data_IF_845793521095
#
_entry.id   IF_845793521095
#
_cell.length_a   1.000
_cell.length_b   1.000
_cell.length_c   1.000
_cell.angle_alpha   90.00
_cell.angle_beta   90.00
_cell.angle_gamma   90.00
#
_symmetry.space_group_name_H-M   'P 1'
#
loop_
_entity.id
_entity.type
_entity.pdbx_description
1 polymer ?
#
# COMPACT_ATOMS: atom_id res chain seq x y z
N UNK A 1 12.37 -15.46 -7.20
CA UNK A 1 11.71 -14.31 -6.15
C UNK A 1 12.13 -13.08 -5.89
N UNK A 2 11.38 -12.30 -6.45
CA UNK A 2 12.43 -10.60 -6.74
C UNK A 2 12.25 -10.04 -4.63
N UNK A 3 13.10 -9.15 -4.78
CA UNK A 3 13.62 -8.57 -3.80
C UNK A 3 13.88 -7.05 -3.78
N UNK A 4 12.82 -6.39 -2.88
CA UNK A 4 12.29 -4.82 -2.58
C UNK A 4 12.99 -4.18 -1.28
N UNK A 5 13.41 -3.09 -1.36
CA UNK A 5 13.49 -2.77 0.24
C UNK A 5 12.55 -1.05 -0.14
N UNK A 6 11.84 -0.65 1.01
CA UNK A 6 11.22 0.59 1.16
C UNK A 6 12.32 1.63 1.67
N UNK A 7 11.81 2.96 0.42
CA UNK A 7 12.79 3.84 0.84
C UNK A 7 12.91 4.65 2.59
N UNK A 8 11.50 4.37 2.78
CA UNK A 8 11.35 4.93 4.24
C UNK A 8 12.70 4.23 5.43
N UNK A 9 13.32 2.99 4.96
CA UNK A 9 13.72 2.08 6.12
C UNK A 9 15.56 2.67 5.47
N UNK A 10 15.69 3.76 4.51
CA UNK A 10 17.24 4.44 4.33
C UNK A 10 16.91 6.17 4.52
N UNK A 11 18.29 6.23 5.43
CA UNK A 11 18.50 7.80 5.36
C UNK A 11 18.73 8.60 4.01
N UNK A 12 18.56 9.63 3.47
CA UNK A 12 19.63 10.35 2.77
C UNK A 12 18.11 10.71 1.64
N UNK A 13 18.26 11.69 0.59
CA UNK A 13 17.51 11.84 -0.08
C UNK A 13 16.86 10.89 -1.20
N UNK A 14 15.92 10.83 -2.02
CA UNK A 14 15.48 9.76 -3.30
C UNK A 14 16.53 9.03 -3.98
N UNK A 15 17.57 10.16 -4.23
CA UNK A 15 18.21 9.66 -5.13
C UNK A 15 19.36 8.78 -4.99
N UNK A 16 19.74 9.18 -3.47
CA UNK A 16 20.67 8.55 -2.79
C UNK A 16 20.54 7.43 -2.36
N UNK A 17 19.07 7.09 -2.20
CA UNK A 17 18.40 6.19 -1.28
C UNK A 17 18.41 5.19 -2.98
N UNK A 18 18.03 5.09 -3.93
CA UNK A 18 18.14 4.58 -5.11
C UNK A 18 19.68 4.01 -5.81
N UNK A 19 20.25 4.65 -5.76
CA UNK A 19 21.79 4.23 -6.16
C UNK A 19 22.32 3.21 -5.05
N UNK A 20 21.68 3.41 -3.34
CA UNK A 20 22.34 2.86 -2.58
C UNK A 20 21.47 0.97 -2.95
N UNK A 21 20.25 1.28 -2.96
CA UNK A 21 19.19 0.42 -3.67
C UNK A 21 20.07 -0.74 -4.79
N UNK A 22 20.12 0.10 -5.73
CA UNK A 22 20.60 -0.07 -6.59
C UNK A 22 21.68 -1.08 -6.22
N UNK A 23 23.08 -0.43 -6.08
CA UNK A 23 24.59 -0.80 -5.61
C UNK A 23 24.16 -1.83 -4.18
N UNK A 24 23.34 -2.53 -4.03
CA UNK A 24 22.99 -3.41 -2.95
C UNK A 24 22.34 -4.69 -3.81
N UNK A 25 22.20 -4.57 -4.93
CA UNK A 25 21.44 -6.00 -5.45
C UNK A 25 19.74 -6.18 -5.62
N UNK A 26 19.51 -5.26 -4.94
CA UNK A 26 17.76 -5.39 -4.91
C UNK A 26 17.02 -4.99 -6.15
N UNK A 27 15.97 -5.94 -6.72
CA UNK A 27 15.35 -6.00 -7.78
C UNK A 27 14.45 -4.93 -7.96
N UNK A 28 14.41 -3.93 -6.97
CA UNK A 28 13.04 -3.44 -6.91
C UNK A 28 13.29 -2.15 -5.64
N UNK A 29 12.36 -1.49 -5.31
CA UNK A 29 12.35 -0.45 -4.64
C UNK A 29 10.62 -0.65 -4.49
N UNK A 30 10.26 -0.18 -2.87
CA UNK A 30 9.22 0.71 -2.20
C UNK A 30 9.46 1.91 -2.13
N UNK A 31 8.71 3.06 -2.90
CA UNK A 31 8.49 4.17 -2.56
C UNK A 31 7.63 4.66 -1.52
N UNK A 32 8.19 5.32 -0.76
CA UNK A 32 7.79 5.99 0.65
C UNK A 32 7.41 7.40 -0.17
N UNK A 33 6.12 7.97 0.04
CA UNK A 33 5.41 8.77 -0.46
C UNK A 33 5.91 10.41 0.41
N UNK A 34 6.49 10.17 1.81
CA UNK A 34 6.85 11.64 2.26
C UNK A 34 8.26 11.74 1.27
N UNK A 35 9.54 10.64 0.62
CA UNK A 35 10.77 10.60 0.33
C UNK A 35 9.96 11.34 -1.53
N UNK A 36 8.98 10.55 -1.81
CA UNK A 36 8.94 11.11 -3.27
C UNK A 36 8.18 12.52 -2.98
N UNK A 37 7.64 12.90 -2.42
CA UNK A 37 6.76 14.80 -2.61
C UNK A 37 8.17 15.96 -1.99
N UNK A 38 9.16 15.40 -0.94
CA UNK A 38 10.16 15.83 -0.83
C UNK A 38 11.54 16.20 -1.68
N UNK A 39 11.37 15.26 -3.10
CA UNK A 39 12.04 15.58 -3.80
C UNK A 39 11.53 16.28 -5.13
N UNK A 40 12.47 17.32 -5.28
CA UNK A 40 12.22 18.19 -6.49
C UNK A 40 12.12 17.41 -7.89
N UNK A 41 10.71 16.84 -8.29
CA UNK A 41 10.49 15.75 -9.71
C UNK A 41 9.19 15.69 -10.02
N UNK A 42 8.62 15.42 -11.09
CA UNK A 42 7.71 15.19 -11.41
C UNK A 42 7.59 13.52 -11.22
N UNK A 43 6.10 13.15 -10.90
CA UNK A 43 6.01 11.38 -11.08
C UNK A 43 7.21 10.66 -12.19
N UNK A 44 6.99 11.14 -13.35
CA UNK A 44 7.41 10.70 -14.55
C UNK A 44 9.05 10.50 -14.22
N UNK A 45 9.50 11.71 -13.66
CA UNK A 45 11.13 11.81 -13.68
C UNK A 45 11.67 10.81 -13.19
N UNK A 46 10.95 10.97 -11.44
CA UNK A 46 11.58 9.55 -10.85
C UNK A 46 10.93 8.44 -10.88
N UNK A 47 9.98 8.29 -11.90
CA UNK A 47 10.01 6.82 -12.36
C UNK A 47 10.77 6.37 -13.39
N UNK A 48 11.52 7.47 -14.12
CA UNK A 48 12.46 7.06 -14.87
C UNK A 48 14.00 7.34 -14.35
N UNK A 49 14.01 7.79 -12.93
CA UNK A 49 15.20 7.73 -12.59
C UNK A 49 15.51 6.15 -11.70
N UNK A 50 14.44 5.87 -11.32
CA UNK A 50 14.18 4.44 -11.02
C UNK A 50 14.62 3.58 -11.51
N UNK A 51 14.34 3.52 -12.71
CA UNK A 51 14.73 2.98 -13.85
C UNK A 51 16.29 2.88 -14.48
N UNK A 52 16.16 3.76 -14.36
CA UNK A 52 17.53 4.55 -14.72
C UNK A 52 18.81 3.73 -13.57
N UNK A 53 18.73 3.37 -13.03
CA UNK A 53 19.14 2.34 -11.74
C UNK A 53 19.44 1.07 -11.96
N UNK A 54 17.81 0.67 -13.09
CA UNK A 54 17.52 -0.71 -13.14
C UNK A 54 16.68 -1.40 -12.05
N UNK A 55 15.96 -0.64 -11.22
CA UNK A 55 15.35 -0.97 -10.35
C UNK A 55 13.88 -0.82 -11.33
N UNK A 56 12.64 -1.93 -10.58
CA UNK A 56 11.49 -1.01 -10.80
C UNK A 56 10.88 -0.91 -9.04
N UNK A 57 9.85 -0.28 -9.41
CA UNK A 57 8.53 0.17 -8.15
C UNK A 57 7.82 -1.16 -7.69
N UNK A 58 7.92 -1.40 -7.15
CA UNK A 58 7.42 -2.79 -6.59
C UNK A 58 6.20 -2.17 -5.75
N UNK A 59 5.91 -1.03 -5.49
CA UNK A 59 5.26 -0.71 -4.50
C UNK A 59 5.16 0.97 -4.04
N UNK A 60 3.87 1.74 -4.19
CA UNK A 60 4.20 2.83 -3.81
C UNK A 60 3.03 3.00 -2.35
N UNK A 61 4.11 3.35 -1.43
CA UNK A 61 3.42 3.30 0.21
C UNK A 61 3.68 4.35 0.94
N UNK A 62 2.59 5.24 1.86
CA UNK A 62 1.71 4.20 2.32
C UNK A 62 0.48 4.53 2.01
N UNK A 63 -1.14 4.22 1.71
CA UNK A 63 -2.36 5.05 2.10
C UNK A 63 -3.05 4.74 3.13
N UNK A 64 -3.31 5.93 3.95
CA UNK A 64 -3.75 5.53 5.24
C UNK A 64 -5.07 5.97 5.56
N UNK A 65 -5.88 5.81 6.37
CA UNK A 65 -7.49 5.97 6.85
C UNK A 65 -8.11 6.14 5.61
N UNK A 66 -8.26 4.79 4.66
CA UNK A 66 -9.60 4.36 4.03
C UNK A 66 -10.72 3.71 4.56
N UNK A 67 -10.06 2.50 4.74
CA UNK A 67 -12.01 2.24 5.36
C UNK A 67 -12.57 2.46 6.38
N UNK A 68 -14.10 2.54 6.64
CA UNK A 68 -14.74 2.98 7.54
C UNK A 68 -14.87 3.88 7.60
N UNK A 69 -14.24 4.70 6.59
CA UNK A 69 -14.56 6.35 7.39
C UNK A 69 -15.86 6.48 7.07
N UNK A 70 -16.62 7.33 7.80
CA UNK A 70 -18.20 8.19 7.64
C UNK A 70 -18.13 9.47 6.49
N UNK A 71 -19.27 9.85 6.10
CA UNK A 71 -19.18 10.61 5.45
C UNK A 71 -18.96 12.05 6.19
N UNK A 72 -18.38 13.14 5.49
CA UNK A 72 -18.05 13.19 4.39
C UNK A 72 -16.33 12.59 4.65
N UNK A 73 -15.65 12.40 4.76
CA UNK A 73 -14.62 11.61 4.94
C UNK A 73 -14.42 10.22 4.15
N UNK A 74 -15.53 9.53 3.74
CA UNK A 74 -15.54 8.64 2.77
C UNK A 74 -15.63 8.88 1.20
N UNK A 75 -16.36 10.06 1.48
CA UNK A 75 -16.51 10.33 -0.04
C UNK A 75 -14.83 11.14 -0.62
N UNK A 76 -13.86 11.25 0.40
CA UNK A 76 -12.68 12.85 0.23
C UNK A 76 -11.79 11.62 0.53
N UNK A 77 -12.23 9.78 0.62
CA UNK A 77 -10.94 8.97 0.53
C UNK A 77 -11.04 8.35 -0.67
N UNK A 78 -12.04 8.51 -1.48
CA UNK A 78 -11.79 7.53 -2.55
C UNK A 78 -11.43 8.74 -3.69
N UNK A 79 -11.85 10.39 -3.60
CA UNK A 79 -11.15 11.36 -4.34
C UNK A 79 -9.71 11.36 -3.81
N UNK A 80 -9.11 10.96 -2.98
CA UNK A 80 -7.67 10.88 -2.61
C UNK A 80 -7.24 9.25 -3.46
N UNK A 81 -7.77 8.63 -3.78
CA UNK A 81 -7.62 7.41 -4.34
C UNK A 81 -7.06 7.65 -5.73
N UNK A 82 -8.26 7.96 -6.22
CA UNK A 82 -8.04 9.08 -7.79
C UNK A 82 -6.96 9.34 -7.84
N UNK A 83 -6.69 10.13 -7.33
CA UNK A 83 -5.47 11.23 -7.26
C UNK A 83 -4.04 10.03 -7.40
N UNK A 84 -4.39 9.47 -6.16
CA UNK A 84 -3.35 8.38 -6.29
C UNK A 84 -3.11 7.41 -7.12
N UNK A 85 -4.19 7.10 -8.03
CA UNK A 85 -4.18 6.15 -8.71
C UNK A 85 -3.34 7.17 -10.17
N UNK A 86 -3.77 8.38 -10.46
CA UNK A 86 -3.67 9.23 -11.90
C UNK A 86 -1.53 9.20 -11.35
N UNK A 87 -1.18 9.73 -10.14
CA UNK A 87 0.02 9.74 -9.91
C UNK A 87 0.52 8.51 -10.03
N UNK A 88 0.32 7.69 -9.43
CA UNK A 88 1.15 6.21 -10.19
C UNK A 88 0.93 5.64 -11.26
N UNK A 89 0.40 5.72 -12.15
CA UNK A 89 0.25 5.71 -13.50
C UNK A 89 1.14 6.92 -14.49
N UNK A 90 1.72 7.57 -13.49
CA UNK A 90 2.69 8.69 -14.34
C UNK A 90 4.00 8.38 -13.61
N UNK A 91 4.09 7.51 -12.61
CA UNK A 91 5.35 7.42 -11.98
C UNK A 91 5.97 5.86 -12.68
N UNK A 92 4.93 5.15 -13.01
CA UNK A 92 4.70 3.99 -14.04
C UNK A 92 4.97 2.75 -12.87
N UNK A 93 4.33 2.67 -11.78
CA UNK A 93 3.96 1.28 -10.76
C UNK A 93 2.25 1.37 -10.89
N UNK A 94 2.34 -0.15 -10.63
CA UNK A 94 0.03 -0.05 -10.64
C UNK A 94 0.18 -0.83 -9.14
N UNK A 95 0.82 -1.17 -8.39
CA UNK A 95 0.45 -1.86 -6.60
C UNK A 95 0.76 -0.77 -5.81
N UNK A 96 -0.17 -0.19 -4.91
CA UNK A 96 -0.18 0.68 -3.85
C UNK A 96 -0.61 -0.01 -2.38
N UNK A 97 0.31 -0.16 -1.11
CA UNK A 97 0.03 -0.15 -0.17
C UNK A 97 -1.46 0.76 0.39
N UNK A 98 -2.41 -0.24 0.81
CA UNK A 98 -3.67 0.60 1.93
C UNK A 98 -3.02 -0.06 3.73
N UNK A 99 -2.79 1.04 4.21
CA UNK A 99 -3.03 0.46 5.83
C UNK A 99 -3.95 0.43 6.23
N UNK A 100 -4.69 -0.25 7.15
CA UNK A 100 -5.99 -0.49 8.23
C UNK A 100 -6.10 1.02 8.98
N UNK A 101 -7.34 1.37 8.92
CA UNK A 101 -7.24 3.10 9.39
C UNK A 101 -7.23 2.88 10.91
N UNK A 102 -6.45 3.98 10.97
CA UNK A 102 -5.59 4.47 12.20
C UNK A 102 -6.50 5.58 13.14
N UNK A 103 -7.66 6.05 11.99
CA UNK A 103 -8.57 7.09 12.25
C UNK A 103 -9.29 7.19 13.41
N UNK A 104 -9.64 8.31 14.16
CA UNK A 104 -10.40 7.94 15.83
C UNK A 104 -12.01 7.92 15.28
N UNK A 105 -12.33 8.23 14.02
CA UNK A 105 -13.75 8.48 13.74
C UNK A 105 -14.08 7.26 12.62
N UNK A 106 -13.05 5.95 12.36
CA UNK A 106 -13.20 5.03 11.49
C UNK A 106 -14.16 4.26 12.23
N UNK A 107 -15.37 3.51 11.40
CA UNK A 107 -15.95 2.87 11.97
C UNK A 107 -15.81 1.24 11.49
N UNK A 108 -16.18 0.36 12.49
CA UNK A 108 -15.35 -1.30 12.21
C UNK A 108 -16.57 -1.90 11.71
N UNK A 109 -16.38 -3.15 11.14
CA UNK A 109 -17.13 -4.04 11.11
C UNK A 109 -15.93 -4.45 9.48
N UNK A 110 -16.14 -5.73 9.11
CA UNK A 110 -15.53 -6.65 8.15
C UNK A 110 -16.41 -6.11 7.41
N UNK A 111 -17.53 -6.47 7.17
CA UNK A 111 -18.46 -6.16 5.82
C UNK A 111 -18.45 -4.99 5.28
N UNK A 112 -18.55 -3.75 6.53
CA UNK A 112 -18.35 -2.45 6.10
C UNK A 112 -16.94 -2.10 5.22
N UNK A 113 -15.75 -2.60 5.67
CA UNK A 113 -14.55 -2.34 5.13
C UNK A 113 -14.39 -3.05 3.97
N UNK A 114 -14.98 -4.88 3.37
CA UNK A 114 -15.22 -5.07 2.37
C UNK A 114 -15.73 -4.80 1.44
N UNK A 115 -17.06 -3.92 1.48
CA UNK A 115 -17.94 -3.04 0.59
C UNK A 115 -17.05 -1.41 0.19
N UNK A 116 -16.03 -1.06 1.38
CA UNK A 116 -15.47 -0.26 0.46
C UNK A 116 -14.54 -0.63 -0.01
N UNK A 117 -13.85 -1.48 -0.30
CA UNK A 117 -12.82 -2.53 -0.89
C UNK A 117 -13.04 -3.28 -1.93
N UNK A 118 -14.26 -3.31 -2.28
CA UNK A 118 -14.74 -3.61 -3.23
C UNK A 118 -15.20 -2.07 -4.36
N UNK A 119 -15.76 -1.23 -3.84
CA UNK A 119 -16.04 -0.27 -4.65
C UNK A 119 -14.47 0.51 -4.84
N UNK A 120 -13.71 0.53 -4.45
CA UNK A 120 -12.09 0.68 -4.81
C UNK A 120 -11.52 -0.26 -5.77
N UNK A 121 -12.00 -1.54 -5.36
CA UNK A 121 -11.68 -2.28 -6.23
C UNK A 121 -11.87 -1.79 -7.68
N UNK A 122 -13.06 -1.65 -8.19
CA UNK A 122 -13.68 -1.35 -9.17
C UNK A 122 -13.26 0.01 -10.17
N UNK A 123 -12.86 1.01 -9.08
CA UNK A 123 -12.04 1.94 -9.92
C UNK A 123 -10.55 1.85 -10.17
N UNK A 124 -10.22 1.20 -9.34
CA UNK A 124 -8.14 0.72 -9.21
C UNK A 124 -8.60 0.08 -10.85
N UNK A 125 -9.13 -1.05 -10.62
CA UNK A 125 -9.76 -1.69 -12.28
C UNK A 125 -9.51 -0.79 -13.85
N UNK A 126 -10.20 0.15 -13.20
CA UNK A 126 -10.74 1.08 -14.08
C UNK A 126 -9.29 1.86 -15.04
N UNK A 127 -8.34 1.83 -14.11
CA UNK A 127 -6.80 3.05 -14.17
C UNK A 127 -5.32 1.64 -13.95
N UNK A 128 -6.29 0.25 -14.08
CA UNK A 128 -5.21 -0.85 -14.18
C UNK A 128 -4.27 -1.27 -13.52
N UNK A 129 -4.86 -0.71 -11.60
CA UNK A 129 -4.60 -0.52 -10.28
C UNK A 129 -4.38 -1.21 -9.80
N UNK A 130 -3.37 -2.15 -8.77
CA UNK A 130 -4.00 -3.07 -8.10
C UNK A 130 -3.51 -2.82 -6.59
N UNK A 131 -4.16 -3.29 -5.52
CA UNK A 131 -4.28 -2.46 -3.93
C UNK A 131 -4.30 -3.64 -3.16
N UNK A 132 -3.05 -3.18 -2.20
CA UNK A 132 -2.74 -4.06 -1.31
C UNK A 132 -2.86 -3.92 0.22
N UNK A 133 -4.16 -4.76 1.03
CA UNK A 133 -4.52 -4.09 2.13
C UNK A 133 -3.42 -4.91 2.93
N UNK A 134 -3.25 -4.00 3.93
CA UNK A 134 -2.34 -4.57 5.46
C UNK A 134 -3.12 -3.91 7.00
N UNK A 135 -2.79 -4.98 7.64
CA UNK A 135 -3.43 -4.85 8.69
C UNK A 135 -2.27 -4.26 9.46
N UNK A 136 -2.14 -3.20 10.29
CA UNK A 136 -0.87 -2.71 11.22
C UNK A 136 -1.57 -3.21 12.38
N UNK A 137 -0.34 -3.69 13.33
CA UNK A 137 -0.48 -3.72 14.75
C UNK A 137 -0.94 -3.04 15.72
N UNK A 138 -1.58 -1.51 14.92
CA UNK A 138 -2.02 -0.70 15.70
C UNK A 138 -3.01 -0.05 15.16
N UNK A 139 -3.75 -0.64 13.98
CA UNK A 139 -5.26 -0.74 13.55
C UNK A 139 -5.73 -0.63 14.89
N UNK A 140 -6.85 0.35 14.13
CA UNK A 140 -7.91 0.66 14.88
C UNK A 140 -9.16 -0.30 15.04
N UNK A 141 -9.59 -1.12 14.13
CA UNK A 141 -10.52 -2.57 13.93
C UNK A 141 -10.04 -3.47 13.23
N UNK A 142 -8.82 -3.15 12.29
CA UNK A 142 -8.09 -4.15 11.98
C UNK A 142 -6.95 -4.40 11.92
N UNK A 143 -6.54 -5.26 13.14
CA UNK A 143 -4.76 -5.32 13.32
C UNK A 143 -4.46 -6.73 13.56
N UNK A 144 -5.09 -7.53 12.66
CA UNK A 144 -4.67 -8.90 12.47
C UNK A 144 -4.75 -9.18 10.99
N UNK A 145 -4.22 -9.86 10.64
CA UNK A 145 -4.02 -10.07 8.69
C UNK A 145 -5.09 -11.23 8.78
N UNK A 146 -5.26 -12.05 9.57
CA UNK A 146 -6.64 -12.99 9.63
C UNK A 146 -7.81 -11.71 9.18
N UNK A 147 -8.04 -10.37 10.09
CA UNK A 147 -9.58 -10.02 9.95
C UNK A 147 -9.29 -9.09 8.35
N UNK A 148 -8.20 -8.75 8.06
CA UNK A 148 -7.80 -8.10 6.58
C UNK A 148 -7.38 -9.47 5.67
N UNK A 149 -7.33 -10.19 5.47
CA UNK A 149 -7.63 -11.35 4.81
C UNK A 149 -9.67 -11.58 4.43
N UNK A 150 -9.73 -11.71 5.86
CA UNK A 150 -11.53 -11.64 5.53
C UNK A 150 -12.29 -10.85 4.61
N UNK A 151 -11.87 -9.67 4.83
CA UNK A 151 -12.34 -8.38 4.32
C UNK A 151 -11.91 -8.76 2.81
N UNK A 152 -10.46 -8.75 2.34
CA UNK A 152 -10.12 -8.90 1.22
C UNK A 152 -10.74 -10.18 0.39
N UNK A 153 -10.86 -11.21 0.96
CA UNK A 153 -12.25 -12.28 0.86
C UNK A 153 -13.70 -11.80 0.66
N UNK A 154 -13.88 -11.19 1.05
CA UNK A 154 -15.31 -10.69 1.26
C UNK A 154 -15.75 -9.40 0.12
N UNK A 155 -14.53 -8.35 -0.45
CA UNK A 155 -14.35 -7.87 -1.47
C UNK A 155 -14.61 -8.37 -2.77
N UNK A 156 -14.06 -9.57 -2.48
CA UNK A 156 -14.02 -10.71 -3.93
C UNK A 156 -13.68 -9.87 -5.39
N UNK A 157 -12.65 -9.13 -5.10
CA UNK A 157 -12.43 -7.85 -6.59
C UNK A 157 -11.28 -8.62 -6.76
N UNK A 158 -10.71 -8.86 -8.29
CA UNK A 158 -9.42 -9.33 -8.35
C UNK A 158 -7.92 -7.82 -8.42
N UNK A 159 -8.72 -6.74 -8.36
CA UNK A 159 -7.51 -6.06 -8.14
C UNK A 159 -7.17 -5.75 -6.34
N UNK A 160 -7.99 -6.33 -5.91
CA UNK A 160 -7.05 -6.18 -3.92
C UNK A 160 -6.99 -7.58 -4.08
N UNK A 161 -5.38 -7.01 -3.11
CA UNK A 161 -5.00 -8.27 -2.02
C UNK A 161 -4.72 -7.64 -0.96
N UNK A 162 -4.03 -8.79 -0.23
CA UNK A 162 -3.21 -8.96 0.74
C UNK A 162 -2.11 -8.69 0.99
N UNK A 163 -1.45 -7.38 1.74
CA UNK A 163 0.18 -7.61 2.04
C UNK A 163 0.28 -7.97 3.76
N UNK A 164 1.36 -8.44 3.55
CA UNK A 164 1.25 -9.16 4.82
C UNK A 164 3.22 -8.75 5.24
N UNK A 165 2.68 -7.94 6.84
CA UNK A 165 4.62 -7.86 7.11
C UNK A 165 4.10 -8.36 8.28
N UNK A 166 5.42 -9.04 8.27
CA UNK A 166 5.78 -9.51 9.95
C UNK A 166 6.22 -9.02 11.17
N UNK A 167 6.54 -7.64 10.81
CA UNK A 167 6.53 -6.71 11.93
C UNK A 167 4.89 -6.74 12.68
N UNK A 168 3.70 -6.50 11.86
CA UNK A 168 2.83 -6.62 12.52
C UNK A 168 2.28 -7.69 13.14
N UNK A 169 2.38 -8.78 12.45
CA UNK A 169 2.16 -10.38 12.76
C UNK A 169 3.02 -10.47 14.38
N UNK A 170 4.13 -10.80 14.24
CA UNK A 170 5.03 -10.38 15.50
C UNK A 170 4.73 -9.92 16.42
N UNK A 171 4.44 -8.33 16.12
CA UNK A 171 4.10 -7.22 17.06
C UNK A 171 2.85 -7.39 17.90
N UNK A 172 2.01 -8.44 17.22
CA UNK A 172 1.00 -8.99 17.57
C UNK A 172 0.88 -9.89 18.61
N UNK A 173 2.18 -10.70 18.56
CA UNK A 173 2.07 -11.91 19.02
C UNK A 173 0.66 -12.80 18.52
N UNK A 174 0.36 -12.79 16.94
CA UNK A 174 0.04 -13.60 16.29
C UNK A 174 0.89 -14.79 15.77
N UNK A 175 0.46 -16.31 15.89
CA UNK A 175 0.72 -17.50 15.54
C UNK A 175 1.39 -17.15 13.27
N UNK A 176 2.59 -16.85 13.15
CA UNK A 176 2.82 -16.77 11.98
C UNK A 176 2.45 -18.11 11.12
N UNK A 177 2.06 -19.35 11.77
CA UNK A 177 1.46 -20.65 11.15
C UNK A 177 0.40 -20.35 10.92
N UNK A 178 -0.15 -19.05 10.99
CA UNK A 178 -1.79 -18.66 10.39
C UNK A 178 -1.82 -18.21 9.31
N UNK A 179 -1.15 -17.95 8.41
CA UNK A 179 -0.68 -17.52 7.17
C UNK A 179 -0.50 -18.85 6.26
N UNK A 180 -0.42 -20.09 6.13
CA UNK A 180 -0.57 -21.17 5.43
C UNK A 180 -2.33 -21.34 5.14
N UNK A 181 -2.80 -20.95 6.23
CA UNK A 181 -4.35 -20.72 5.65
C UNK A 181 -4.63 -19.94 4.83
N UNK A 182 -4.16 -19.08 4.21
CA UNK A 182 -4.63 -17.66 2.88
C UNK A 182 -3.67 -18.87 1.76
N UNK A 183 -4.99 -18.99 0.91
CA UNK A 183 -4.55 -19.85 -0.49
C UNK A 183 -3.04 -18.37 -0.97
#
# INVERSE_FOLDING_TARGET
MKTAIATVSIAGDLGEKLAAIAAAGFDGVEIFENDFLAFDASPREVGKMVRDHGLEISLFQPFRDFEGMPEPQRTRAFDRAERKFDLMGELGTDLVLYCSSCHPKALGGIDRAADDFAELGERAAARGMRVGYEALAWGKHVSDHRDAWEIVRRADHPNIGLILDSFHTLGRGIDPETIRRIP
#
